data_IF_528540235627
#
_entry.id   IF_528540235627
#
_cell.length_a   1.000
_cell.length_b   1.000
_cell.length_c   1.000
_cell.angle_alpha   90.00
_cell.angle_beta   90.00
_cell.angle_gamma   90.00
#
_symmetry.space_group_name_H-M   'P 1'
#
loop_
_entity.id
_entity.type
_entity.pdbx_description
1 polymer ?
#
# COMPACT_ATOMS: atom_id res chain seq x y z
N UNK A 1 -18.39 -49.78 46.46
CA UNK A 1 -19.21 -48.87 45.48
C UNK A 1 -19.70 -47.71 45.73
N UNK A 2 -19.46 -46.65 44.97
CA UNK A 2 -19.27 -46.44 43.23
C UNK A 2 -17.79 -45.23 42.84
N UNK A 3 -17.21 -45.54 42.71
CA UNK A 3 -15.99 -44.53 42.57
C UNK A 3 -16.59 -43.33 41.58
N UNK A 4 -16.33 -42.04 41.82
CA UNK A 4 -15.46 -41.32 40.46
C UNK A 4 -16.42 -41.03 39.64
N UNK A 5 -17.25 -39.83 39.91
CA UNK A 5 -17.89 -39.02 39.09
C UNK A 5 -17.63 -37.49 39.01
N UNK A 6 -16.14 -37.43 38.40
CA UNK A 6 -16.28 -35.68 38.41
C UNK A 6 -15.06 -35.76 37.57
N UNK A 7 -15.46 -36.28 36.11
CA UNK A 7 -14.53 -35.88 34.84
C UNK A 7 -15.59 -36.08 33.36
N UNK A 8 -16.03 -35.52 33.35
CA UNK A 8 -16.64 -35.42 32.39
C UNK A 8 -17.20 -34.45 31.66
N UNK A 9 -17.12 -33.18 31.97
CA UNK A 9 -17.43 -32.13 31.46
C UNK A 9 -16.00 -30.60 30.97
N UNK A 10 -15.18 -31.68 30.70
CA UNK A 10 -13.74 -30.98 29.96
C UNK A 10 -13.37 -31.40 28.87
N UNK A 11 -14.13 -32.13 27.86
CA UNK A 11 -13.37 -32.29 26.83
C UNK A 11 -14.57 -31.81 25.31
N UNK A 12 -14.58 -30.35 25.56
CA UNK A 12 -15.36 -29.56 24.36
C UNK A 12 -14.03 -28.75 23.73
N UNK A 13 -13.30 -28.07 24.25
CA UNK A 13 -11.76 -27.33 24.41
C UNK A 13 -11.21 -28.31 23.61
N UNK A 14 -11.15 -28.66 22.38
CA UNK A 14 -9.80 -28.99 21.55
C UNK A 14 -10.80 -29.04 19.82
N UNK A 15 -11.37 -28.27 19.76
CA UNK A 15 -11.36 -27.86 18.34
C UNK A 15 -9.58 -27.27 18.29
N UNK A 16 -8.66 -28.62 17.14
CA UNK A 16 -8.05 -27.43 16.45
C UNK A 16 -8.60 -26.32 15.80
N UNK A 17 -8.35 -24.56 16.82
CA UNK A 17 -8.27 -23.61 15.63
C UNK A 17 -6.80 -23.57 15.02
N UNK A 18 -6.57 -24.36 13.37
CA UNK A 18 -6.08 -23.81 12.34
C UNK A 18 -6.74 -22.37 11.72
N UNK A 19 -6.37 -21.66 12.85
CA UNK A 19 -6.20 -20.06 12.60
C UNK A 19 -4.45 -19.87 11.55
N UNK A 20 -5.18 -20.64 10.22
CA UNK A 20 -3.96 -20.14 9.34
C UNK A 20 -4.08 -18.74 9.39
N UNK A 21 -3.29 -17.76 10.34
CA UNK A 21 -2.99 -16.26 9.60
C UNK A 21 -2.55 -16.91 8.55
N UNK A 22 -3.78 -16.04 7.45
CA UNK A 22 -2.90 -15.23 5.66
C UNK A 22 -1.83 -14.32 6.29
N UNK A 23 -0.77 -14.83 6.29
CA UNK A 23 0.50 -13.37 6.39
C UNK A 23 0.35 -12.48 5.59
N UNK A 24 -0.18 -10.85 6.10
CA UNK A 24 -0.23 -10.16 4.98
C UNK A 24 0.92 -10.12 3.99
N UNK A 25 0.49 -10.04 2.69
CA UNK A 25 1.57 -10.50 1.89
C UNK A 25 1.66 -9.15 0.72
N UNK A 26 2.75 -8.38 1.45
CA UNK A 26 2.90 -7.18 0.05
C UNK A 26 4.04 -7.47 -0.85
N UNK A 27 3.89 -6.85 -2.16
CA UNK A 27 4.45 -7.07 -2.99
C UNK A 27 5.18 -6.15 -4.39
N UNK A 28 5.88 -5.80 -4.68
CA UNK A 28 6.62 -4.97 -5.77
C UNK A 28 5.91 -4.95 -6.87
N UNK A 29 4.87 -4.24 -7.64
CA UNK A 29 4.77 -5.23 -8.64
C UNK A 29 6.14 -4.56 -10.09
N UNK A 30 5.66 -5.60 -10.84
CA UNK A 30 6.82 -5.47 -12.17
C UNK A 30 6.10 -4.09 -13.07
N UNK A 31 6.69 -3.75 -13.87
CA UNK A 31 6.23 -3.16 -14.92
C UNK A 31 5.10 -3.40 -15.92
N UNK A 32 5.10 -4.70 -16.16
CA UNK A 32 3.73 -5.13 -16.97
C UNK A 32 2.92 -5.18 -15.83
N UNK A 33 2.86 -6.04 -14.83
CA UNK A 33 1.73 -5.46 -13.37
C UNK A 33 1.36 -4.30 -13.30
N UNK A 34 2.31 -3.68 -13.87
CA UNK A 34 1.80 -1.84 -13.12
C UNK A 34 0.83 -1.48 -14.14
N UNK A 35 1.13 -1.99 -15.82
CA UNK A 35 0.78 -1.13 -16.33
C UNK A 35 -1.13 -2.04 -17.11
N UNK A 36 -0.83 -3.65 -16.71
CA UNK A 36 -1.94 -4.34 -17.19
C UNK A 36 -2.59 -3.66 -15.38
N UNK A 37 -3.05 -3.09 -14.59
CA UNK A 37 -3.63 -2.90 -13.62
C UNK A 37 -3.87 -1.33 -14.23
N UNK A 38 -2.75 -0.18 -13.78
CA UNK A 38 -3.00 1.30 -14.04
C UNK A 38 -2.78 1.31 -15.76
N UNK A 39 -4.10 0.86 -16.35
CA UNK A 39 -4.05 1.20 -17.78
C UNK A 39 -4.20 2.90 -17.83
N UNK A 40 -3.50 3.36 -19.36
CA UNK A 40 -3.93 4.61 -19.62
C UNK A 40 -5.69 5.40 -19.33
N UNK A 41 -6.59 4.75 -19.25
CA UNK A 41 -7.65 4.91 -19.07
C UNK A 41 -8.35 4.65 -18.15
N UNK A 42 -8.03 3.83 -17.01
CA UNK A 42 -7.50 3.86 -15.44
C UNK A 42 -6.99 5.07 -15.21
N UNK A 43 -5.81 5.29 -15.40
CA UNK A 43 -4.68 6.78 -14.76
C UNK A 43 -5.45 8.09 -14.93
N UNK A 44 -6.51 8.04 -16.48
CA UNK A 44 -6.82 9.21 -17.05
C UNK A 44 -7.99 9.54 -16.18
N UNK A 45 -8.88 8.24 -15.12
CA UNK A 45 -10.44 8.31 -14.66
C UNK A 45 -10.05 8.75 -13.53
N UNK A 46 -8.91 8.33 -13.01
CA UNK A 46 -8.33 8.23 -11.40
C UNK A 46 -7.47 9.71 -11.48
N UNK A 47 -7.13 10.51 -12.48
CA UNK A 47 -6.27 11.52 -12.65
C UNK A 47 -4.23 11.41 -11.93
N UNK A 48 -4.21 9.97 -12.50
CA UNK A 48 -3.04 9.58 -12.38
C UNK A 48 -2.03 10.69 -12.76
N UNK A 49 -2.03 11.13 -13.20
CA UNK A 49 -1.33 12.63 -14.13
C UNK A 49 0.20 12.46 -14.47
N UNK A 50 0.89 11.92 -13.18
CA UNK A 50 2.48 12.10 -13.15
C UNK A 50 3.09 10.22 -13.05
N UNK A 51 4.20 10.33 -13.55
CA UNK A 51 4.95 8.68 -14.05
C UNK A 51 4.98 7.81 -12.59
N UNK A 52 4.42 6.81 -12.64
CA UNK A 52 4.28 5.83 -11.41
C UNK A 52 5.94 5.57 -11.30
N UNK A 53 6.64 5.93 -10.51
CA UNK A 53 7.99 5.49 -9.81
C UNK A 53 8.02 4.20 -9.26
N UNK A 54 6.79 4.12 -8.62
CA UNK A 54 6.60 2.50 -8.06
C UNK A 54 5.07 2.15 -7.98
N UNK A 55 4.69 0.97 -7.55
CA UNK A 55 3.74 -0.04 -7.65
C UNK A 55 3.74 -0.90 -6.86
N UNK A 56 3.01 -1.14 -5.42
CA UNK A 56 2.82 -1.97 -4.88
C UNK A 56 1.65 -2.70 -5.01
N UNK A 57 1.26 -4.07 -4.54
CA UNK A 57 0.13 -4.49 -3.87
C UNK A 57 0.35 -5.41 -2.74
N UNK A 58 -1.02 -5.36 -2.42
CA UNK A 58 -0.94 -6.10 -0.46
C UNK A 58 -2.57 -6.46 -0.49
N UNK A 59 -2.38 -7.90 0.42
CA UNK A 59 -3.35 -8.00 0.74
C UNK A 59 -3.76 -8.03 2.54
N UNK A 60 -4.75 -7.98 3.00
CA UNK A 60 -5.20 -7.43 4.70
C UNK A 60 -6.48 -8.00 4.54
N UNK A 61 -6.74 -8.38 5.46
CA UNK A 61 -8.62 -8.92 6.09
C UNK A 61 -9.40 -8.67 4.97
N UNK A 62 -9.29 -6.91 4.58
CA UNK A 62 -10.65 -6.41 4.44
C UNK A 62 -10.38 -6.40 2.40
N UNK A 63 -9.45 -6.72 2.03
CA UNK A 63 -9.10 -7.61 0.99
C UNK A 63 -8.02 -7.00 0.02
N UNK A 64 -7.62 -6.97 -1.24
CA UNK A 64 -6.31 -6.76 -1.92
C UNK A 64 -6.60 -5.42 -2.50
N UNK A 65 -5.37 -4.66 -2.48
CA UNK A 65 -5.10 -2.99 -2.59
C UNK A 65 -3.78 -2.96 -3.34
N UNK A 66 -3.94 -2.18 -4.37
CA UNK A 66 -3.17 -1.62 -4.95
C UNK A 66 -2.40 0.09 -4.95
N UNK A 67 -1.18 0.33 -4.87
CA UNK A 67 -0.70 1.26 -4.54
C UNK A 67 0.21 2.11 -5.80
N UNK A 68 -0.38 3.14 -6.19
CA UNK A 68 0.56 3.93 -7.11
C UNK A 68 1.32 5.47 -6.54
N UNK A 69 2.90 5.12 -6.22
CA UNK A 69 3.66 6.19 -6.22
C UNK A 69 3.77 7.09 -7.24
N UNK A 70 3.61 8.39 -7.48
CA UNK A 70 3.71 9.14 -8.67
C UNK A 70 4.71 10.42 -8.34
N UNK A 71 5.33 10.58 -9.28
CA UNK A 71 6.60 11.30 -8.93
C UNK A 71 6.87 12.41 -10.06
N UNK A 72 6.41 13.80 -9.98
CA UNK A 72 5.95 14.60 -11.62
C UNK A 72 7.11 14.99 -12.21
N UNK A 73 8.15 14.51 -11.76
CA UNK A 73 9.40 14.69 -13.26
C UNK A 73 9.63 16.08 -14.01
N UNK A 74 9.88 17.25 -13.22
CA UNK A 74 9.60 18.48 -13.76
C UNK A 74 10.11 19.07 -14.48
N UNK A 75 11.41 18.53 -13.85
CA UNK A 75 12.83 19.04 -14.77
C UNK A 75 14.04 18.54 -14.71
N UNK A 76 15.23 18.37 -15.11
CA UNK A 76 16.71 17.95 -15.02
C UNK A 76 17.46 19.07 -14.68
N UNK A 77 17.87 18.28 -13.57
CA UNK A 77 19.56 19.09 -12.79
C UNK A 77 20.66 19.04 -13.60
N UNK A 78 21.44 20.14 -13.59
CA UNK A 78 22.62 19.63 -14.34
C UNK A 78 23.68 18.58 -13.99
N UNK A 79 23.59 17.49 -13.17
CA UNK A 79 23.50 16.29 -12.79
C UNK A 79 23.02 15.36 -13.84
N UNK A 80 22.16 15.83 -14.50
CA UNK A 80 20.71 14.85 -15.40
C UNK A 80 20.46 14.13 -14.48
N UNK A 81 20.14 14.51 -13.34
CA UNK A 81 18.74 14.26 -12.54
C UNK A 81 17.79 14.72 -12.40
N UNK A 82 16.45 13.59 -12.32
CA UNK A 82 15.02 14.27 -12.56
C UNK A 82 14.66 14.89 -11.04
N UNK A 83 14.06 16.17 -11.66
CA UNK A 83 13.74 17.13 -10.19
C UNK A 83 12.17 16.77 -9.95
N UNK A 84 11.85 16.60 -9.13
CA UNK A 84 10.55 16.44 -8.91
C UNK A 84 9.44 17.49 -7.83
N UNK A 85 8.91 17.73 -8.35
CA UNK A 85 8.40 19.30 -7.23
C UNK A 85 6.83 19.15 -6.56
N UNK A 86 6.40 17.72 -6.86
CA UNK A 86 5.05 17.23 -6.41
C UNK A 86 5.07 15.76 -6.52
N UNK A 87 5.09 15.13 -5.35
CA UNK A 87 4.75 13.64 -5.09
C UNK A 87 3.05 13.47 -5.02
N UNK A 88 2.89 12.26 -5.35
CA UNK A 88 1.29 11.53 -5.27
C UNK A 88 1.58 9.88 -4.84
N UNK A 89 0.68 9.66 -3.94
CA UNK A 89 -0.03 8.32 -3.62
C UNK A 89 -1.49 7.86 -3.95
N UNK A 90 -1.52 7.10 -4.61
CA UNK A 90 -3.07 6.65 -4.44
C UNK A 90 -3.32 4.81 -4.17
N UNK A 91 -4.61 4.96 -3.34
CA UNK A 91 -4.60 3.97 -3.18
C UNK A 91 -5.97 3.25 -3.52
N UNK A 92 -5.87 1.62 -3.77
CA UNK A 92 -7.39 1.24 -4.87
C UNK A 92 -7.50 0.39 -4.20
N UNK A 93 -8.71 -0.73 -3.19
CA UNK A 93 -8.78 -1.65 -2.97
C UNK A 93 -9.34 -2.17 -4.10
N UNK A 94 -9.57 -3.68 -4.55
CA UNK A 94 -9.51 -4.28 -5.75
C UNK A 94 -10.56 -5.43 -4.95
N UNK A 95 -12.19 -4.87 -5.60
CA UNK A 95 -12.88 -6.45 -4.95
C UNK A 95 -13.60 -6.62 -6.47
N UNK A 96 -13.50 -7.72 -6.59
CA UNK A 96 -13.53 -8.50 -8.14
C UNK A 96 -13.63 -7.82 -9.59
N UNK A 97 -14.64 -6.93 -9.63
CA UNK A 97 -15.18 -6.21 -10.36
C UNK A 97 -15.18 -4.59 -10.23
N UNK A 98 -14.93 -4.71 -9.35
CA UNK A 98 -15.13 -2.84 -8.78
C UNK A 98 -13.75 -2.46 -8.16
N UNK A 99 -13.65 -1.54 -8.91
CA UNK A 99 -11.60 -1.06 -8.05
C UNK A 99 -12.51 0.30 -7.69
N UNK A 100 -11.77 0.68 -5.80
CA UNK A 100 -12.15 1.99 -5.42
C UNK A 100 -11.15 2.55 -4.66
N UNK A 101 -10.88 3.97 -4.90
CA UNK A 101 -9.71 4.72 -4.15
C UNK A 101 -10.25 4.88 -2.90
N UNK A 102 -9.45 4.58 -2.18
CA UNK A 102 -9.49 4.31 -0.84
C UNK A 102 -8.99 5.31 0.15
N UNK A 103 -7.65 6.18 -0.17
CA UNK A 103 -7.00 7.28 -0.15
C UNK A 103 -5.96 7.80 -1.05
N UNK A 104 -5.87 9.46 -0.69
CA UNK A 104 -4.53 9.47 -2.00
C UNK A 104 -3.78 10.57 -0.69
N UNK A 105 -2.69 10.45 -1.47
CA UNK A 105 -1.41 11.64 -0.37
C UNK A 105 -1.36 12.41 -1.94
N UNK A 106 -0.75 13.82 -1.65
CA UNK A 106 -0.42 14.97 -2.44
C UNK A 106 0.35 16.09 -1.58
N UNK A 107 1.37 15.75 -2.03
CA UNK A 107 2.74 16.41 -1.21
C UNK A 107 3.29 17.36 -2.60
N UNK A 108 3.96 18.40 -2.09
CA UNK A 108 4.74 19.03 -2.68
C UNK A 108 6.18 19.69 -2.25
N UNK A 109 7.41 20.12 -2.97
CA UNK A 109 8.26 21.02 -2.16
C UNK A 109 8.02 21.74 -1.66
N UNK A 110 8.97 22.59 -0.22
CA UNK A 110 8.41 23.30 -0.01
C UNK A 110 8.92 24.88 -0.84
N UNK A 111 8.11 25.89 -1.15
CA UNK A 111 7.94 27.01 -2.47
C UNK A 111 9.13 27.91 -1.65
N UNK A 112 10.22 28.35 -3.28
CA UNK A 112 11.56 28.95 -2.69
C UNK A 112 10.79 30.66 -2.11
N UNK A 113 11.03 30.95 -0.59
CA UNK A 113 10.61 32.04 -0.13
C UNK A 113 12.07 33.05 0.44
N UNK A 114 12.04 34.09 -0.54
CA UNK A 114 13.14 35.22 -0.51
C UNK A 114 14.44 34.81 0.59
N UNK A 115 15.19 34.18 0.53
CA UNK A 115 16.17 33.88 1.80
C UNK A 115 16.62 32.88 2.68
N UNK A 116 15.29 31.99 2.27
CA UNK A 116 15.40 30.47 2.64
C UNK A 116 16.04 29.31 1.67
N UNK A 117 17.42 28.93 1.78
CA UNK A 117 17.47 27.62 1.16
C UNK A 117 16.21 26.83 1.25
N UNK A 118 15.66 26.25 0.07
CA UNK A 118 14.20 25.33 0.50
C UNK A 118 14.57 24.37 -0.72
N UNK A 119 14.30 23.13 0.24
CA UNK A 119 13.66 21.88 -0.88
C UNK A 119 13.99 21.82 -2.25
N UNK A 120 14.67 21.45 -3.15
CA UNK A 120 14.98 21.49 -4.21
C UNK A 120 14.09 20.52 -5.07
N UNK A 121 13.66 19.39 -4.16
CA UNK A 121 13.22 18.13 -5.00
C UNK A 121 12.48 17.68 -3.95
N UNK A 122 11.73 16.78 -4.33
CA UNK A 122 10.58 15.97 -2.85
C UNK A 122 10.45 14.37 -4.12
N UNK A 123 10.73 13.88 -3.36
CA UNK A 123 10.53 11.96 -3.67
C UNK A 123 10.25 11.04 -3.02
N UNK A 124 9.80 9.99 -3.21
CA UNK A 124 9.19 8.61 -1.87
C UNK A 124 10.52 8.29 -1.96
N UNK A 125 11.17 7.98 -0.78
CA UNK A 125 11.98 6.90 -0.15
C UNK A 125 11.79 5.45 -0.15
N UNK A 126 11.79 5.22 -1.35
CA UNK A 126 11.13 3.35 -1.22
C UNK A 126 12.05 2.49 -0.05
N UNK A 127 13.29 2.75 -0.26
CA UNK A 127 14.54 1.96 0.87
C UNK A 127 13.63 2.07 2.22
N UNK A 128 12.59 2.97 2.54
CA UNK A 128 11.98 3.33 3.60
C UNK A 128 10.19 2.70 3.71
N UNK A 129 9.85 2.17 2.84
CA UNK A 129 8.42 1.98 2.43
C UNK A 129 8.40 0.53 2.63
N UNK A 130 7.47 0.27 3.59
CA UNK A 130 6.98 -1.03 4.18
C UNK A 130 5.47 -0.99 3.88
N UNK A 131 4.96 -2.07 3.50
CA UNK A 131 3.41 -2.17 3.98
C UNK A 131 3.47 -3.24 5.18
N UNK A 132 3.05 -3.33 6.27
CA UNK A 132 3.00 -3.90 7.54
C UNK A 132 1.41 -4.06 7.82
N UNK A 133 0.92 -5.03 8.05
CA UNK A 133 -0.22 -4.84 8.66
C UNK A 133 0.27 -5.25 10.37
N UNK A 134 -0.02 -3.52 11.01
CA UNK A 134 0.18 -3.76 12.15
C UNK A 134 -0.69 -3.86 13.41
N UNK A 135 -2.20 -4.36 13.24
CA UNK A 135 -3.01 -4.44 14.12
C UNK A 135 -3.10 -5.80 13.89
N UNK A 136 -2.95 -6.65 13.13
CA UNK A 136 -3.14 -8.32 13.01
C UNK A 136 -4.31 -8.86 14.04
N UNK A 137 -5.64 -8.22 13.09
CA UNK A 137 -6.36 -8.32 14.20
C UNK A 137 -6.83 -9.73 14.43
N UNK A 138 -7.52 -10.28 16.05
CA UNK A 138 -7.92 -11.54 16.14
C UNK A 138 -9.10 -11.54 15.41
N UNK A 139 -8.97 -12.88 14.86
CA UNK A 139 -9.95 -12.95 14.69
C UNK A 139 -10.94 -13.63 15.43
N UNK A 140 -12.29 -12.87 15.86
CA UNK A 140 -13.41 -13.11 16.60
C UNK A 140 -14.46 -14.45 15.91
#
# INVERSE_FOLDING_TARGET
MKKIYALLLLSIFAYPANAQSETPTSKILSKTETDEFFTPAFKKKNLINFPIFRAYTYTDKSGTYNIALTESADTVNKEKDTVNYTIKAFNFKVDKAITLKKWEINDFKTPTVKGDEKETSIWFWTKYCEFNDLDGGKNG
#
